data_IF_888404162072
#
_entry.id   IF_888404162072
#
_cell.length_a   1.000
_cell.length_b   1.000
_cell.length_c   1.000
_cell.angle_alpha   90.00
_cell.angle_beta   90.00
_cell.angle_gamma   90.00
#
_symmetry.space_group_name_H-M   'P 1'
#
loop_
_entity.id
_entity.type
_entity.pdbx_description
1 polymer ?
#
# COMPACT_ATOMS: atom_id res chain seq x y z
N UNK A 1 -34.76 22.77 30.48
CA UNK A 1 -34.40 23.00 29.09
C UNK A 1 -32.92 23.02 28.41
N UNK A 2 -31.81 23.59 29.11
CA UNK A 2 -30.58 23.28 28.93
C UNK A 2 -30.15 21.82 28.77
N UNK A 3 -30.77 21.13 30.07
CA UNK A 3 -30.08 19.51 30.10
C UNK A 3 -30.43 18.83 28.64
N UNK A 4 -31.23 19.06 28.11
CA UNK A 4 -32.19 18.05 27.03
C UNK A 4 -30.86 18.05 25.51
N UNK A 5 -31.06 19.62 25.32
CA UNK A 5 -30.13 20.17 24.00
C UNK A 5 -28.68 19.25 24.60
N UNK A 6 -27.91 19.63 25.75
CA UNK A 6 -26.69 18.89 25.48
C UNK A 6 -26.70 17.48 25.62
N UNK A 7 -27.80 16.85 26.26
CA UNK A 7 -27.77 15.21 25.68
C UNK A 7 -28.20 15.18 23.96
N UNK A 8 -29.33 15.70 23.35
CA UNK A 8 -29.17 15.80 22.52
C UNK A 8 -28.02 15.44 21.17
N UNK A 9 -26.91 17.10 21.68
CA UNK A 9 -25.98 17.42 20.94
C UNK A 9 -24.74 16.39 21.90
N UNK A 10 -24.94 15.85 22.81
CA UNK A 10 -23.86 14.56 22.63
C UNK A 10 -24.35 13.69 21.91
N UNK A 11 -25.69 12.88 21.71
CA UNK A 11 -26.10 11.91 21.20
C UNK A 11 -25.37 11.88 20.08
N UNK A 12 -25.99 12.95 19.36
CA UNK A 12 -25.35 13.19 17.81
C UNK A 12 -23.79 13.16 17.41
N UNK A 13 -22.85 13.54 18.33
CA UNK A 13 -21.94 13.33 18.47
C UNK A 13 -21.38 11.79 18.54
N UNK A 14 -21.42 11.00 19.72
CA UNK A 14 -21.50 9.27 19.53
C UNK A 14 -21.68 9.11 18.25
N UNK A 15 -23.11 9.10 17.68
CA UNK A 15 -23.39 8.55 15.81
C UNK A 15 -22.46 8.82 15.21
N UNK A 16 -22.13 10.11 15.18
CA UNK A 16 -21.65 10.01 14.06
C UNK A 16 -20.01 9.81 14.27
N UNK A 17 -19.55 10.21 15.51
CA UNK A 17 -18.43 9.07 15.60
C UNK A 17 -18.24 7.80 15.72
N UNK A 18 -19.31 7.29 15.88
CA UNK A 18 -19.50 5.48 15.42
C UNK A 18 -19.97 5.48 14.28
N UNK A 19 -20.51 6.13 13.13
CA UNK A 19 -20.53 5.96 11.61
C UNK A 19 -19.00 6.34 11.25
N UNK A 20 -18.53 7.60 11.70
CA UNK A 20 -16.71 7.17 11.64
C UNK A 20 -16.40 6.34 11.53
N UNK A 21 -16.26 5.83 12.51
CA UNK A 21 -15.46 4.87 13.35
C UNK A 21 -15.70 2.97 12.80
N UNK A 22 -17.00 3.20 11.83
CA UNK A 22 -17.99 2.21 11.30
C UNK A 22 -16.88 2.31 10.27
N UNK A 23 -17.20 3.16 9.36
CA UNK A 23 -16.69 3.90 7.45
C UNK A 23 -15.19 3.49 7.76
N UNK A 24 -14.72 3.85 8.50
CA UNK A 24 -12.71 3.70 8.74
C UNK A 24 -12.51 2.40 8.80
N UNK A 25 -13.26 1.57 9.62
CA UNK A 25 -12.74 0.22 10.56
C UNK A 25 -13.44 -0.33 9.43
N UNK A 26 -14.66 -0.46 8.70
CA UNK A 26 -15.13 -1.40 7.27
C UNK A 26 -14.42 -1.73 6.48
N UNK A 27 -13.12 -1.05 6.15
CA UNK A 27 -12.38 -1.21 5.10
C UNK A 27 -10.99 -1.38 5.27
N UNK A 28 -10.82 -2.30 6.25
CA UNK A 28 -9.51 -2.46 6.98
C UNK A 28 -8.79 -2.92 5.87
N UNK A 29 -8.88 -3.44 4.90
CA UNK A 29 -8.07 -2.87 3.23
C UNK A 29 -7.28 -2.16 3.17
N UNK A 30 -7.99 -0.78 3.45
CA UNK A 30 -7.01 0.73 2.99
C UNK A 30 -6.09 1.25 4.03
N UNK A 31 -6.11 0.54 5.30
CA UNK A 31 -4.96 0.34 6.15
C UNK A 31 -4.07 -0.29 6.50
N UNK A 32 -4.07 -1.92 5.63
CA UNK A 32 -3.19 -2.60 5.02
C UNK A 32 -2.61 -2.08 3.56
N UNK A 33 -2.63 -1.49 2.85
CA UNK A 33 -2.66 -1.13 1.26
C UNK A 33 -2.63 0.48 0.99
N UNK A 34 -1.75 1.04 0.17
CA UNK A 34 -1.78 1.85 -0.63
C UNK A 34 -2.12 1.27 -1.59
N UNK A 35 -3.31 2.00 -1.44
CA UNK A 35 -4.55 1.98 -3.25
C UNK A 35 -4.52 3.52 -4.14
N UNK A 36 -4.38 3.63 -5.11
CA UNK A 36 -4.61 4.25 -6.52
C UNK A 36 -5.78 3.97 -7.67
N UNK A 37 -6.53 4.57 -7.87
CA UNK A 37 -6.90 4.62 -9.16
C UNK A 37 -6.42 5.42 -10.08
N UNK A 38 -6.67 4.35 -11.04
CA UNK A 38 -5.49 5.13 -12.56
C UNK A 38 -6.35 5.68 -13.14
N UNK A 39 -6.03 7.20 -13.93
CA UNK A 39 -6.79 7.30 -15.03
C UNK A 39 -6.60 7.01 -16.44
N UNK A 40 -6.06 6.00 -16.54
CA UNK A 40 -5.38 5.52 -18.20
C UNK A 40 -6.04 3.92 -18.09
N UNK A 41 -6.52 3.46 -19.46
CA UNK A 41 -6.97 2.13 -19.51
C UNK A 41 -5.31 1.14 -18.60
N UNK A 42 -6.18 0.03 -18.84
CA UNK A 42 -5.48 -1.40 -18.09
C UNK A 42 -4.12 -1.40 -18.69
N UNK A 43 -4.16 -1.54 -19.54
CA UNK A 43 -2.88 -2.13 -20.88
C UNK A 43 -1.95 -1.01 -20.55
N UNK A 44 -2.87 0.42 -20.91
CA UNK A 44 -1.47 1.47 -20.76
C UNK A 44 -1.11 1.35 -19.54
N UNK A 45 -1.73 1.57 -18.84
CA UNK A 45 -1.80 1.83 -16.79
C UNK A 45 -0.48 0.52 -16.58
N UNK A 46 -0.59 -0.48 -17.01
CA UNK A 46 0.83 -2.10 -16.74
C UNK A 46 1.73 -1.63 -17.59
N UNK A 47 1.63 -1.22 -18.80
CA UNK A 47 3.19 -0.75 -19.51
C UNK A 47 3.72 0.30 -18.80
N UNK A 48 3.22 1.18 -18.27
CA UNK A 48 4.17 2.68 -17.45
C UNK A 48 4.07 1.97 -16.18
N UNK A 49 3.50 0.68 -15.75
CA UNK A 49 3.73 0.64 -14.35
C UNK A 49 5.11 -0.12 -14.30
N UNK A 50 4.98 -1.13 -15.14
CA UNK A 50 6.19 -1.87 -15.23
C UNK A 50 7.25 -0.93 -15.82
N UNK A 51 7.56 -0.12 -16.46
CA UNK A 51 8.56 0.77 -17.14
C UNK A 51 8.90 1.86 -15.87
N UNK A 52 7.97 2.37 -14.83
CA UNK A 52 8.26 2.77 -13.70
C UNK A 52 8.96 2.16 -12.50
N UNK A 53 8.96 0.77 -12.87
CA UNK A 53 9.06 -0.22 -11.69
C UNK A 53 10.56 -0.75 -12.07
N UNK A 54 11.04 -0.70 -13.05
CA UNK A 54 12.55 -1.23 -13.64
C UNK A 54 13.71 -0.63 -13.22
N UNK A 55 13.61 0.80 -13.29
CA UNK A 55 15.01 0.95 -11.89
C UNK A 55 14.61 0.77 -10.86
N UNK A 56 13.84 0.76 -10.39
CA UNK A 56 13.28 -0.09 -9.02
C UNK A 56 13.98 -1.78 -8.62
N UNK A 57 14.59 -2.40 -10.02
CA UNK A 57 14.50 -3.58 -10.07
C UNK A 57 13.05 -4.75 -9.90
N UNK A 58 12.62 -4.22 -11.23
CA UNK A 58 11.74 -5.12 -11.33
C UNK A 58 12.18 -6.45 -11.81
N UNK A 59 11.39 -7.73 -10.97
CA UNK A 59 12.04 -9.19 -11.21
C UNK A 59 10.89 -9.53 -12.02
N UNK A 60 9.53 -9.35 -12.42
CA UNK A 60 8.77 -10.01 -13.46
C UNK A 60 7.61 -9.61 -12.82
N UNK A 61 6.62 -10.32 -13.40
CA UNK A 61 5.12 -10.27 -13.16
C UNK A 61 4.19 -11.64 -13.52
N UNK A 62 3.46 -11.43 -12.79
CA UNK A 62 2.37 -12.63 -13.21
C UNK A 62 1.07 -11.97 -13.01
N UNK A 63 0.11 -13.16 -13.93
CA UNK A 63 -0.92 -12.49 -14.15
C UNK A 63 -2.17 -13.07 -13.31
N UNK A 64 -2.94 -12.56 -12.80
CA UNK A 64 -4.13 -13.15 -12.10
C UNK A 64 -5.35 -12.77 -13.06
N UNK A 65 -6.50 -13.84 -12.81
CA UNK A 65 -8.05 -13.46 -13.48
C UNK A 65 -7.96 -11.64 -13.71
N UNK A 66 -8.40 -11.14 -12.68
CA UNK A 66 -8.68 -9.40 -12.42
C UNK A 66 -7.51 -8.78 -12.16
N UNK A 67 -6.42 -9.35 -12.90
CA UNK A 67 -5.39 -8.17 -12.59
C UNK A 67 -3.97 -8.72 -12.68
N UNK A 68 -2.77 -7.98 -12.16
CA UNK A 68 -1.41 -8.59 -12.61
C UNK A 68 -0.51 -8.13 -11.11
N UNK A 69 0.12 -8.88 -10.46
CA UNK A 69 1.23 -8.23 -9.89
C UNK A 69 2.80 -8.40 -10.49
N UNK A 70 3.41 -7.34 -9.95
CA UNK A 70 4.38 -6.97 -10.25
C UNK A 70 5.32 -7.63 -8.88
N UNK A 71 6.35 -7.79 -9.17
CA UNK A 71 7.57 -7.98 -7.84
C UNK A 71 8.53 -7.41 -8.16
N UNK A 72 9.14 -5.97 -7.50
CA UNK A 72 10.32 -5.19 -7.77
C UNK A 72 10.78 -4.93 -5.99
N UNK A 73 11.91 -4.20 -6.39
CA UNK A 73 13.03 -4.31 -5.07
C UNK A 73 14.19 -5.38 -4.65
N UNK A 74 14.08 -5.88 -6.85
CA UNK A 74 15.07 -6.69 -5.81
C UNK A 74 16.51 -6.48 -5.89
N UNK A 75 17.07 -6.45 -5.03
CA UNK A 75 17.82 -5.55 -4.87
C UNK A 75 19.21 -6.25 -3.95
N UNK A 76 20.38 -7.01 -4.34
CA UNK A 76 21.73 -7.97 -3.89
C UNK A 76 21.43 -7.78 -1.83
N UNK A 77 21.12 -6.64 -1.81
CA UNK A 77 21.17 -6.62 -0.43
C UNK A 77 19.67 -7.20 0.49
N UNK A 78 18.44 -7.13 -0.67
CA UNK A 78 17.48 -7.70 -0.24
C UNK A 78 17.89 -9.75 0.16
N UNK A 79 18.42 -10.13 -0.36
CA UNK A 79 18.96 -11.38 -0.38
C UNK A 79 19.68 -11.73 1.26
N UNK A 80 20.46 -10.80 1.71
CA UNK A 80 20.76 -10.68 2.62
C UNK A 80 19.78 -10.60 4.20
N UNK A 81 19.34 -9.60 3.75
CA UNK A 81 18.40 -8.83 4.72
C UNK A 81 16.88 -10.03 4.76
N UNK A 82 16.60 -11.00 3.69
CA UNK A 82 15.79 -11.82 4.26
C UNK A 82 16.30 -13.02 4.55
N UNK A 83 17.47 -13.25 4.44
CA UNK A 83 18.06 -14.24 5.18
C UNK A 83 18.06 -14.32 6.60
N UNK A 84 18.34 -12.64 7.39
CA UNK A 84 18.65 -12.80 8.70
C UNK A 84 16.85 -12.42 9.32
N UNK A 85 15.93 -11.91 8.62
CA UNK A 85 14.46 -12.04 8.99
C UNK A 85 13.39 -12.02 7.81
N UNK A 86 12.84 -13.40 8.29
CA UNK A 86 12.30 -13.76 7.02
C UNK A 86 10.95 -13.39 6.71
N UNK A 87 10.78 -12.85 7.88
CA UNK A 87 9.37 -11.57 8.33
C UNK A 87 9.31 -10.76 7.57
N UNK A 88 10.12 -9.99 6.73
CA UNK A 88 10.41 -8.95 5.58
C UNK A 88 9.80 -9.67 4.47
N UNK A 89 9.59 -10.97 3.95
CA UNK A 89 9.25 -11.37 3.12
C UNK A 89 7.70 -10.42 2.84
N UNK A 90 7.03 -10.80 4.10
CA UNK A 90 5.77 -9.49 3.52
C UNK A 90 6.00 -8.17 2.92
N UNK A 91 7.50 -7.97 2.89
CA UNK A 91 8.03 -6.39 1.68
C UNK A 91 8.58 -6.73 0.84
N UNK A 92 9.46 -7.50 0.98
CA UNK A 92 10.20 -8.19 -0.04
C UNK A 92 10.12 -9.51 -0.72
N UNK A 93 10.05 -9.12 -1.84
CA UNK A 93 10.53 -8.33 -2.89
C UNK A 93 8.93 -7.54 -3.06
N UNK A 94 9.03 -6.49 -3.35
CA UNK A 94 7.72 -5.00 -3.21
C UNK A 94 6.79 -5.36 -4.26
N UNK A 95 5.89 -5.92 -3.58
CA UNK A 95 4.18 -6.70 -4.48
C UNK A 95 3.66 -5.55 -4.44
N UNK A 96 3.20 -4.88 -6.59
CA UNK A 96 2.48 -3.82 -6.59
C UNK A 96 1.02 -4.78 -7.58
N UNK A 97 -0.01 -4.91 -7.09
CA UNK A 97 -1.21 -5.23 -7.94
C UNK A 97 -1.76 -4.55 -8.70
N UNK A 98 -1.86 -4.45 -9.40
CA UNK A 98 -2.88 -4.23 -10.65
C UNK A 98 -4.06 -4.42 -10.66
N UNK A 99 -5.55 -3.99 -10.51
CA UNK A 99 -6.09 -4.71 -10.86
C UNK A 99 -7.86 -3.89 -11.25
N UNK A 100 -8.60 -4.84 -11.94
CA UNK A 100 -10.20 -4.07 -12.03
C UNK A 100 -10.43 -4.13 -11.46
N UNK A 101 -11.78 -3.10 -11.28
CA UNK A 101 -13.02 -3.26 -10.06
C UNK A 101 -13.63 -2.16 -10.56
N UNK A 102 -14.63 -3.15 -11.10
CA UNK A 102 -16.26 -2.37 -11.16
C UNK A 102 -16.06 -0.86 -12.75
N UNK A 103 -15.31 -1.53 -13.47
CA UNK A 103 -14.59 -0.79 -14.29
C UNK A 103 -13.47 -0.04 -14.24
N UNK A 104 -13.47 0.42 -13.30
CA UNK A 104 -11.94 0.94 -13.11
C UNK A 104 -10.93 0.22 -12.52
N UNK A 105 -9.95 1.15 -12.84
CA UNK A 105 -8.08 0.33 -12.70
C UNK A 105 -7.70 0.83 -11.94
N UNK A 106 -6.88 -0.19 -10.73
CA UNK A 106 -6.29 0.00 -9.35
C UNK A 106 -4.97 -0.21 -9.30
N UNK A 107 -4.14 0.48 -8.80
CA UNK A 107 -2.60 -0.59 -8.02
C UNK A 107 -2.78 -0.23 -6.20
N UNK A 108 -2.29 -1.61 -6.11
CA UNK A 108 -2.16 -1.66 -4.45
C UNK A 108 -0.62 -1.87 -4.30
N UNK A 109 -0.65 -1.85 -3.15
CA UNK A 109 0.83 -1.83 -2.41
C UNK A 109 0.59 -2.25 -1.07
N UNK A 110 1.71 -2.37 -0.20
CA UNK A 110 1.28 -2.97 1.50
C UNK A 110 1.76 -1.59 1.68
N UNK A 111 1.40 -1.02 3.04
CA UNK A 111 2.02 0.10 3.92
C UNK A 111 3.13 -0.37 5.28
N UNK A 112 4.24 -0.20 4.47
CA UNK A 112 4.93 -0.60 4.85
C UNK A 112 5.13 -0.25 6.48
N UNK A 113 5.04 1.11 6.57
CA UNK A 113 4.82 1.32 7.92
C UNK A 113 4.03 0.63 9.13
N UNK A 114 3.03 0.12 8.29
CA UNK A 114 2.30 -1.31 9.41
C UNK A 114 3.13 -2.37 9.52
N UNK A 115 3.95 -3.19 8.90
CA UNK A 115 4.37 -4.06 8.74
C UNK A 115 5.70 -3.80 9.63
N UNK A 116 6.47 -2.73 9.03
CA UNK A 116 8.14 -2.39 9.92
C UNK A 116 7.78 -2.20 11.68
N UNK A 117 6.30 -1.73 11.48
CA UNK A 117 5.96 -0.95 12.97
C UNK A 117 6.32 -2.78 14.10
N UNK A 118 6.03 -3.56 13.63
CA UNK A 118 6.12 -5.20 13.81
C UNK A 118 7.55 -5.59 14.43
N UNK A 119 8.52 -5.41 13.47
CA UNK A 119 9.87 -5.49 12.92
C UNK A 119 10.92 -4.50 13.65
N UNK A 120 10.32 -3.39 14.15
CA UNK A 120 11.09 -2.26 14.69
C UNK A 120 12.23 -2.36 15.60
N UNK A 121 12.38 -3.48 16.48
CA UNK A 121 13.16 -3.71 17.31
C UNK A 121 14.30 -4.73 16.78
N UNK A 122 14.21 -5.46 15.49
CA UNK A 122 14.84 -6.30 14.89
C UNK A 122 15.80 -5.88 13.57
N UNK A 123 15.02 -5.15 12.92
CA UNK A 123 15.77 -3.67 12.43
C UNK A 123 17.15 -3.23 12.78
N UNK A 124 18.17 -2.84 12.28
CA UNK A 124 18.77 -1.63 12.18
C UNK A 124 18.31 -0.28 12.21
N UNK A 125 18.59 0.73 12.66
CA UNK A 125 18.29 1.66 12.17
C UNK A 125 18.39 2.20 10.37
N UNK A 126 19.42 1.88 10.21
CA UNK A 126 19.74 2.26 8.49
C UNK A 126 19.17 1.39 7.67
N UNK A 127 18.91 0.27 7.96
CA UNK A 127 17.78 -0.98 7.76
C UNK A 127 16.49 -0.37 7.43
N UNK A 128 15.85 0.09 8.61
CA UNK A 128 14.36 0.77 8.59
C UNK A 128 14.31 1.95 7.49
N UNK A 129 15.50 2.90 7.87
CA UNK A 129 15.57 3.77 6.55
C UNK A 129 15.65 3.93 5.45
N UNK A 130 16.40 2.60 5.13
CA UNK A 130 16.74 2.03 3.85
C UNK A 130 15.36 1.80 3.06
N UNK A 131 14.74 0.39 3.82
CA UNK A 131 13.06 0.81 3.84
C UNK A 131 12.27 1.20 3.35
N UNK A 132 12.25 2.10 4.20
CA UNK A 132 11.15 3.71 4.46
C UNK A 132 11.83 4.24 2.87
N UNK A 133 12.83 4.64 2.68
CA UNK A 133 13.12 5.07 1.42
C UNK A 133 12.81 4.82 0.12
N UNK A 134 12.75 3.19 0.25
CA UNK A 134 12.79 2.31 -1.58
C UNK A 134 11.13 2.11 -0.92
N UNK A 135 10.31 2.52 -0.26
CA UNK A 135 8.88 2.08 -0.50
C UNK A 135 8.51 3.73 -0.92
N UNK A 136 9.04 4.64 -0.46
CA UNK A 136 8.74 6.21 -0.46
C UNK A 136 9.09 6.53 -2.28
N UNK A 137 10.23 5.54 -2.83
CA UNK A 137 10.15 5.48 -3.88
C UNK A 137 9.20 4.54 -4.91
N UNK A 138 9.23 3.67 -4.36
CA UNK A 138 7.69 2.97 -4.87
C UNK A 138 6.73 3.85 -5.22
N UNK A 139 6.12 4.07 -3.98
CA UNK A 139 4.82 5.47 -4.02
C UNK A 139 4.87 5.66 -5.41
N UNK A 140 6.02 6.66 -5.12
CA UNK A 140 6.45 8.26 -6.28
C UNK A 140 6.12 7.33 -7.50
N UNK A 141 7.23 5.96 -8.13
CA UNK A 141 6.26 5.21 -9.16
C UNK A 141 5.43 4.44 -9.45
N UNK A 142 4.94 4.19 -8.66
CA UNK A 142 3.03 4.15 -8.48
C UNK A 142 2.63 5.13 -9.06
N UNK A 143 2.24 6.40 -8.66
CA UNK A 143 1.59 7.51 -8.69
C UNK A 143 2.13 8.06 -10.16
N UNK A 144 2.73 8.04 -10.35
CA UNK A 144 4.02 8.67 -11.74
C UNK A 144 3.41 7.55 -12.98
N UNK A 145 3.50 6.35 -12.84
CA UNK A 145 2.48 5.34 -13.66
C UNK A 145 1.24 5.43 -14.15
N UNK A 146 -0.30 5.98 -12.59
CA UNK A 146 -1.30 5.89 -12.68
C UNK A 146 -1.61 7.42 -13.04
N UNK A 147 -0.77 8.66 -13.03
CA UNK A 147 -1.12 9.52 -13.67
C UNK A 147 -1.16 9.75 -15.04
N UNK A 148 -1.76 11.15 -15.31
CA UNK A 148 -1.76 11.18 -17.33
C UNK A 148 -0.30 12.03 -17.50
#
# INVERSE_FOLDING_TARGET
>A
MKRGLLFLALSALLVSAFYYLKYFVSDRTRLLFFTLESRLPYDETARRLAEQLKPLGLAGSYELPNGRVYLACLLPETEELLSRLPELSYLLPCSVVLYRKRGSVYAALPREVVFLAQLKNELKREELSRLLELYAELRKAVREALSR
#
